data_IF_814138672681
#
_entry.id   IF_814138672681
#
_cell.length_a   1.000
_cell.length_b   1.000
_cell.length_c   1.000
_cell.angle_alpha   90.00
_cell.angle_beta   90.00
_cell.angle_gamma   90.00
#
_symmetry.space_group_name_H-M   'P 1'
#
loop_
_entity.id
_entity.type
_entity.pdbx_description
1 polymer ?
#
# COMPACT_ATOMS: atom_id res chain seq x y z
N UNK A 1 -0.77 10.57 -8.57
CA UNK A 1 -1.42 9.61 -7.65
C UNK A 1 -2.41 8.04 -8.62
N UNK A 2 -2.34 7.20 -8.60
CA UNK A 2 -3.21 6.01 -9.58
C UNK A 2 -3.79 5.12 -8.07
N UNK A 3 -5.14 5.20 -8.21
CA UNK A 3 -6.20 4.32 -7.78
C UNK A 3 -6.31 3.27 -8.50
N UNK A 4 -5.72 2.57 -9.43
CA UNK A 4 -5.47 1.07 -10.12
C UNK A 4 -4.57 0.04 -9.01
N UNK A 5 -5.05 -0.11 -8.13
CA UNK A 5 -3.78 -0.58 -7.71
C UNK A 5 -3.79 -2.03 -7.81
N UNK A 6 -3.87 -3.15 -9.03
CA UNK A 6 -3.71 -3.78 -9.50
C UNK A 6 -2.31 -3.74 -10.49
N UNK A 7 -2.74 -2.76 -11.34
CA UNK A 7 -1.32 -1.90 -12.07
C UNK A 7 -0.22 -1.74 -10.95
N UNK A 8 -0.28 -0.90 -10.30
CA UNK A 8 0.96 -1.05 -9.10
C UNK A 8 1.21 -2.14 -8.39
N UNK A 9 0.51 -3.05 -8.49
CA UNK A 9 1.37 -4.19 -8.00
C UNK A 9 2.09 -5.13 -8.73
N UNK A 10 1.92 -4.74 -10.54
CA UNK A 10 2.23 -5.60 -11.73
C UNK A 10 3.75 -4.68 -11.92
N UNK A 11 3.57 -3.14 -11.79
CA UNK A 11 4.89 -3.16 -12.32
C UNK A 11 5.74 -1.73 -11.36
N UNK A 12 5.44 -1.54 -10.47
CA UNK A 12 6.24 -1.19 -9.31
C UNK A 12 7.29 -1.75 -8.62
N UNK A 13 8.31 -1.46 -8.57
CA UNK A 13 9.30 -1.91 -8.01
C UNK A 13 9.34 -1.59 -6.32
N UNK A 14 8.68 -0.60 -6.33
CA UNK A 14 8.81 -0.47 -4.23
C UNK A 14 7.21 0.63 -4.37
N UNK A 15 6.63 0.66 -3.13
CA UNK A 15 5.54 1.55 -3.03
C UNK A 15 5.30 1.96 -1.45
N UNK A 16 5.18 3.42 -1.79
CA UNK A 16 4.86 4.02 -0.75
C UNK A 16 3.74 4.72 -0.10
N UNK A 17 3.80 3.96 1.28
CA UNK A 17 2.22 4.49 2.05
C UNK A 17 2.29 6.08 2.69
N UNK A 18 1.78 6.76 1.96
CA UNK A 18 2.16 8.59 2.63
C UNK A 18 0.39 8.78 3.22
N UNK A 19 0.45 8.68 4.91
CA UNK A 19 -0.83 9.22 5.46
C UNK A 19 -0.12 10.92 6.11
N UNK A 20 -1.37 11.83 6.39
CA UNK A 20 -0.75 13.18 7.10
C UNK A 20 0.29 13.36 6.27
N UNK A 21 0.66 13.61 5.56
CA UNK A 21 1.75 14.12 4.74
C UNK A 21 3.01 13.38 4.91
N UNK A 22 3.55 12.57 6.13
CA UNK A 22 4.53 11.46 6.17
C UNK A 22 4.28 10.06 5.14
N UNK A 23 5.48 9.34 5.53
CA UNK A 23 5.92 8.31 4.86
C UNK A 23 5.83 7.19 6.14
N UNK A 24 4.28 6.98 6.06
CA UNK A 24 3.85 5.70 6.95
C UNK A 24 4.34 3.96 6.60
N UNK A 25 4.74 3.94 5.32
CA UNK A 25 5.61 2.59 5.02
C UNK A 25 6.13 3.18 3.80
N UNK A 26 6.99 2.60 3.88
CA UNK A 26 7.48 1.88 2.14
C UNK A 26 8.37 0.58 1.90
N UNK A 27 7.39 -0.21 1.18
CA UNK A 27 7.88 -1.44 1.24
C UNK A 27 7.83 -2.42 -0.38
N UNK A 28 8.30 -3.60 -0.78
CA UNK A 28 7.51 -4.06 -2.12
C UNK A 28 6.11 -4.03 -2.64
N UNK A 29 5.63 -4.03 -3.42
CA UNK A 29 4.55 -4.40 -3.89
C UNK A 29 3.65 -5.84 -3.35
N UNK A 30 4.57 -6.75 -3.41
CA UNK A 30 4.27 -7.60 -2.62
C UNK A 30 3.96 -8.09 -1.11
N UNK A 31 5.01 -7.38 -0.10
CA UNK A 31 4.95 -7.05 1.21
C UNK A 31 4.11 -6.56 1.64
N UNK A 32 3.70 -5.22 0.89
CA UNK A 32 2.56 -4.10 0.74
C UNK A 32 1.89 -4.78 1.33
N UNK A 33 0.87 -5.42 0.04
CA UNK A 33 -0.34 -5.95 -0.03
C UNK A 33 -0.54 -7.39 0.84
N UNK A 34 0.61 -8.08 1.05
CA UNK A 34 0.20 -9.84 1.81
C UNK A 34 0.50 -9.79 3.45
N UNK A 35 1.57 -8.45 3.60
CA UNK A 35 2.03 -8.76 4.68
C UNK A 35 2.69 -7.27 5.48
N UNK A 36 1.96 -6.42 5.15
CA UNK A 36 2.16 -4.75 5.63
C UNK A 36 2.53 -4.67 7.12
N UNK A 37 4.03 -4.10 7.11
CA UNK A 37 4.22 -3.91 8.63
C UNK A 37 3.95 -2.89 9.59
N UNK A 38 3.49 -2.11 9.23
CA UNK A 38 2.27 -0.53 9.39
C UNK A 38 0.70 -1.09 9.72
N UNK A 39 0.44 -0.50 10.77
CA UNK A 39 -0.94 -0.89 11.79
C UNK A 39 -1.97 0.15 10.61
N UNK A 40 -1.65 1.28 10.16
CA UNK A 40 -2.14 2.29 9.51
C UNK A 40 -2.45 1.36 7.97
N UNK A 41 -0.83 1.18 7.59
CA UNK A 41 -1.58 0.67 6.15
C UNK A 41 -2.07 -0.76 6.39
N UNK A 42 -2.45 -1.69 7.27
CA UNK A 42 -3.33 -2.77 7.42
C UNK A 42 -4.38 -2.34 7.11
N UNK A 43 -5.13 -1.32 8.18
CA UNK A 43 -6.25 -0.33 8.24
C UNK A 43 -6.60 -0.05 6.73
N UNK A 44 -6.10 0.51 6.47
CA UNK A 44 -5.97 1.13 5.14
C UNK A 44 -6.20 0.21 3.54
N UNK A 45 -5.46 -0.75 3.93
CA UNK A 45 -5.83 -2.11 2.68
C UNK A 45 -7.17 -2.90 2.92
N UNK A 46 -7.37 -2.82 4.17
CA UNK A 46 -8.41 -3.70 4.68
C UNK A 46 -10.20 -2.66 4.49
N UNK A 47 -10.11 -1.40 4.03
CA UNK A 47 -10.61 -0.28 4.22
C UNK A 47 -11.01 -0.49 2.34
N UNK A 48 -9.75 -0.84 1.46
CA UNK A 48 -9.89 -0.45 0.43
C UNK A 48 -10.13 -1.83 -0.38
N UNK A 49 -9.60 -3.16 0.18
CA UNK A 49 -9.98 -4.62 -0.67
C UNK A 49 -11.14 -4.92 -0.18
N UNK A 50 -12.04 -4.80 0.61
CA UNK A 50 -13.38 -5.18 1.20
C UNK A 50 -14.52 -4.16 0.69
N UNK A 51 -14.35 -3.88 -0.89
CA UNK A 51 -15.13 -2.83 -1.41
C UNK A 51 -14.72 -3.50 -2.99
#
# INVERSE_FOLDING_TARGET
MTHEMGFARTVADRIIFMDAGQIVEENTPERFFTNPENERTRLFLNQILHH
#
